data_IF_164652373336
#
_entry.id   IF_164652373336
#
_cell.length_a   1.000
_cell.length_b   1.000
_cell.length_c   1.000
_cell.angle_alpha   90.00
_cell.angle_beta   90.00
_cell.angle_gamma   90.00
#
_symmetry.space_group_name_H-M   'P 1'
#
loop_
_entity.id
_entity.type
_entity.pdbx_description
1 polymer ?
#
# COMPACT_ATOMS: atom_id res chain seq x y z
N UNK A 1 18.63 6.10 3.00
CA UNK A 1 18.14 7.71 2.73
C UNK A 1 16.66 7.81 3.03
N UNK A 2 15.46 7.14 3.45
CA UNK A 2 14.50 7.54 4.09
C UNK A 2 14.59 8.06 5.57
N UNK A 3 15.10 6.49 6.02
CA UNK A 3 15.84 6.92 7.41
C UNK A 3 16.43 7.71 7.98
N UNK A 4 17.29 8.20 7.05
CA UNK A 4 18.65 9.09 7.15
C UNK A 4 18.16 10.19 6.77
N UNK A 5 17.01 10.72 6.10
CA UNK A 5 16.50 12.09 6.28
C UNK A 5 15.57 12.25 7.30
N UNK A 6 14.78 11.35 7.73
CA UNK A 6 14.09 11.17 9.18
C UNK A 6 15.12 11.57 9.98
N UNK A 7 16.32 11.01 10.18
CA UNK A 7 16.92 11.42 11.14
C UNK A 7 17.74 12.55 11.03
N UNK A 8 17.57 13.46 10.10
CA UNK A 8 18.32 14.55 9.78
C UNK A 8 17.38 15.57 10.10
N UNK A 9 15.33 15.68 10.13
CA UNK A 9 14.74 16.13 10.17
C UNK A 9 14.69 16.32 11.82
N UNK A 10 14.63 15.54 12.65
CA UNK A 10 14.79 15.00 13.57
C UNK A 10 15.82 15.95 14.82
N UNK A 11 16.82 16.32 13.29
CA UNK A 11 18.08 16.66 14.35
C UNK A 11 18.06 18.30 14.06
N UNK A 12 17.65 18.50 13.00
CA UNK A 12 16.97 20.09 12.58
C UNK A 12 15.99 20.32 13.51
N UNK A 13 14.70 20.08 13.68
CA UNK A 13 13.76 20.23 14.74
C UNK A 13 14.08 20.52 15.92
N UNK A 14 15.30 19.18 16.76
CA UNK A 14 16.02 19.45 17.82
C UNK A 14 16.46 20.65 18.26
N UNK A 15 17.15 21.30 17.33
CA UNK A 15 18.39 22.38 17.49
C UNK A 15 17.22 23.60 17.15
N UNK A 16 16.20 24.13 17.09
CA UNK A 16 15.27 24.81 16.95
C UNK A 16 14.96 25.68 18.44
N UNK A 17 15.23 27.06 18.11
CA UNK A 17 15.03 27.65 19.43
C UNK A 17 13.46 28.43 19.97
N UNK A 18 12.74 28.35 18.93
CA UNK A 18 11.03 28.04 19.01
C UNK A 18 11.23 29.77 19.14
N UNK A 19 11.63 30.75 18.78
CA UNK A 19 11.53 31.95 19.14
C UNK A 19 10.75 32.77 18.28
N UNK A 20 10.09 31.91 16.98
CA UNK A 20 9.45 32.01 15.49
C UNK A 20 8.38 31.75 16.27
N UNK A 21 7.67 31.16 17.70
CA UNK A 21 6.16 31.00 17.90
C UNK A 21 5.93 31.40 18.91
N UNK A 22 7.02 32.12 19.92
CA UNK A 22 6.52 32.38 21.15
C UNK A 22 5.70 33.61 20.90
N UNK A 23 5.59 34.76 19.86
CA UNK A 23 4.28 35.60 20.26
C UNK A 23 3.23 34.47 20.38
N UNK A 24 3.06 33.39 20.10
CA UNK A 24 1.66 32.40 19.54
C UNK A 24 1.70 31.97 20.85
N UNK A 25 2.64 31.78 22.16
CA UNK A 25 2.02 31.42 23.30
C UNK A 25 1.42 32.54 24.05
N UNK A 26 1.12 33.70 24.05
CA UNK A 26 -0.27 34.53 24.31
C UNK A 26 -1.41 34.50 23.28
N UNK A 27 -2.25 34.08 24.71
CA UNK A 27 -3.52 34.13 23.89
C UNK A 27 -4.36 34.94 23.23
N UNK A 28 -3.94 36.20 23.60
CA UNK A 28 -4.32 37.59 22.49
C UNK A 28 -3.52 37.64 21.36
N UNK A 29 -2.84 37.29 21.81
CA UNK A 29 -1.99 37.29 20.42
C UNK A 29 -2.55 36.33 19.43
N UNK A 30 -3.08 35.16 19.67
CA UNK A 30 -3.15 34.06 19.07
C UNK A 30 -5.00 33.74 18.45
N UNK A 31 -5.62 34.98 18.95
CA UNK A 31 -7.43 35.85 18.92
C UNK A 31 -6.75 37.08 17.95
N UNK A 32 -5.74 37.67 18.13
CA UNK A 32 -5.32 38.68 16.70
C UNK A 32 -4.85 38.21 15.28
N UNK A 33 -4.43 36.85 15.51
CA UNK A 33 -4.14 35.97 14.40
C UNK A 33 -5.03 35.56 14.11
N UNK A 34 -5.90 35.79 14.40
CA UNK A 34 -7.48 34.71 13.90
C UNK A 34 -7.57 33.78 13.81
N UNK A 35 -7.00 32.99 15.03
CA UNK A 35 -7.32 31.74 15.78
C UNK A 35 -8.93 31.89 16.32
N UNK A 36 -9.78 30.27 15.75
CA UNK A 36 -10.62 30.10 16.58
C UNK A 36 -10.57 29.91 18.05
N UNK A 37 -11.67 30.53 18.92
CA UNK A 37 -11.23 31.02 20.32
C UNK A 37 -11.84 29.25 20.78
N UNK A 38 -12.39 28.49 20.97
CA UNK A 38 -12.56 27.01 21.21
C UNK A 38 -12.19 25.79 20.75
N UNK A 39 -10.98 26.42 19.82
CA UNK A 39 -10.34 24.87 18.57
C UNK A 39 -8.95 25.14 19.80
N UNK A 40 -8.82 23.38 19.65
CA UNK A 40 -7.41 23.02 20.11
C UNK A 40 -6.38 23.82 19.63
N UNK A 41 -6.10 23.75 18.79
CA UNK A 41 -5.17 24.58 18.24
C UNK A 41 -4.85 26.15 19.10
N UNK A 42 -5.73 27.18 19.47
CA UNK A 42 -5.64 27.90 20.65
C UNK A 42 -5.32 27.83 22.07
N UNK A 43 -6.18 26.60 22.07
CA UNK A 43 -5.96 25.93 23.89
C UNK A 43 -4.70 25.53 24.05
N UNK A 44 -4.28 24.52 23.19
CA UNK A 44 -2.87 23.24 23.18
C UNK A 44 -1.69 24.32 22.26
N UNK A 45 -2.01 25.09 21.97
CA UNK A 45 -0.43 25.83 21.03
C UNK A 45 0.89 25.62 21.90
N UNK A 46 0.55 26.05 23.67
CA UNK A 46 1.57 26.05 23.98
C UNK A 46 2.50 24.48 24.57
N UNK A 47 1.66 23.61 23.85
CA UNK A 47 1.79 21.90 23.84
C UNK A 47 3.13 21.69 23.22
N UNK A 48 3.08 22.23 22.01
CA UNK A 48 4.59 22.69 21.13
C UNK A 48 5.95 23.08 21.77
N UNK A 49 5.76 23.34 22.81
CA UNK A 49 6.91 23.44 23.58
C UNK A 49 7.47 22.26 24.32
N UNK A 50 6.04 21.47 24.77
CA UNK A 50 6.27 19.86 25.49
C UNK A 50 6.98 18.71 24.23
N UNK A 51 6.21 19.19 23.29
CA UNK A 51 6.64 18.19 21.86
C UNK A 51 7.84 18.58 21.15
N UNK A 52 8.26 19.96 21.46
CA UNK A 52 10.22 20.12 21.19
C UNK A 52 11.35 19.35 22.22
N UNK A 53 10.61 19.88 23.47
CA UNK A 53 11.27 18.82 24.59
C UNK A 53 11.44 17.24 24.38
N UNK A 54 10.16 16.61 24.00
CA UNK A 54 9.97 15.29 23.81
C UNK A 54 11.17 14.63 22.47
N UNK A 55 10.93 15.46 21.04
CA UNK A 55 11.71 15.21 20.62
C UNK A 55 12.96 15.67 20.80
N UNK A 56 14.10 16.45 21.58
CA UNK A 56 15.17 17.05 21.75
C UNK A 56 15.53 15.50 22.95
N UNK A 57 14.30 14.99 23.89
CA UNK A 57 14.78 14.04 24.65
C UNK A 57 14.94 12.41 24.06
N UNK A 58 13.89 12.20 23.49
CA UNK A 58 13.55 10.77 23.21
C UNK A 58 13.91 10.32 21.49
N UNK A 59 14.24 12.00 20.72
CA UNK A 59 14.70 11.47 19.46
C UNK A 59 13.61 11.02 18.21
N UNK A 60 14.55 9.80 18.02
CA UNK A 60 13.58 8.83 16.46
C UNK A 60 12.25 8.54 17.43
N UNK A 61 12.21 7.90 18.45
CA UNK A 61 11.06 7.41 19.51
C UNK A 61 10.02 8.52 20.25
N UNK A 62 10.28 10.13 19.77
CA UNK A 62 9.52 10.64 20.55
C UNK A 62 8.17 10.74 20.84
N UNK A 63 7.64 10.06 19.30
CA UNK A 63 5.69 9.87 18.98
C UNK A 63 5.37 9.05 19.75
N UNK A 64 5.92 8.06 20.66
CA UNK A 64 5.84 7.45 21.40
C UNK A 64 5.31 7.55 22.73
N UNK A 65 5.92 8.99 23.27
CA UNK A 65 6.11 9.20 24.70
C UNK A 65 4.68 10.45 24.77
N UNK A 66 4.14 11.12 23.37
CA UNK A 66 3.66 12.05 23.28
C UNK A 66 1.94 11.76 24.33
N UNK A 67 1.49 12.27 24.72
CA UNK A 67 -0.01 12.77 25.86
C UNK A 67 -0.72 12.78 24.66
N UNK A 68 -2.21 13.23 25.66
CA UNK A 68 -3.53 13.58 24.72
C UNK A 68 -3.52 14.92 24.12
N UNK A 69 -3.15 15.77 25.42
CA UNK A 69 -2.76 17.20 25.00
C UNK A 69 -2.03 17.60 23.66
N UNK A 70 -0.80 17.03 23.61
CA UNK A 70 0.50 16.83 22.83
C UNK A 70 -0.10 16.72 20.86
N UNK A 71 -0.66 15.36 21.43
CA UNK A 71 -1.70 14.91 20.01
C UNK A 71 -2.52 15.64 19.89
N UNK A 72 -3.54 16.44 20.55
CA UNK A 72 -4.57 16.82 20.08
C UNK A 72 -3.70 18.67 19.47
N UNK A 73 -2.58 18.69 19.79
CA UNK A 73 -1.67 20.26 19.11
C UNK A 73 -1.40 19.36 17.46
N UNK A 74 -0.87 18.62 17.83
CA UNK A 74 -0.50 17.87 16.29
C UNK A 74 -1.25 17.57 15.37
N UNK A 75 -2.58 16.83 15.65
CA UNK A 75 -4.15 16.77 15.36
C UNK A 75 -4.55 18.20 14.40
N UNK A 76 -4.05 18.99 15.15
CA UNK A 76 -4.70 20.54 14.85
C UNK A 76 -4.17 21.32 14.07
N UNK A 77 -2.73 21.22 13.99
CA UNK A 77 -1.89 21.80 13.26
C UNK A 77 -2.21 20.75 11.28
N UNK A 78 -2.12 19.51 11.68
CA UNK A 78 -2.44 18.86 10.53
C UNK A 78 -3.75 19.33 9.65
N UNK A 79 -4.87 19.42 11.03
CA UNK A 79 -6.46 19.95 10.08
C UNK A 79 -6.36 20.89 9.59
N UNK A 80 -5.23 22.22 9.94
CA UNK A 80 -5.45 23.13 9.89
C UNK A 80 -4.96 23.93 8.69
N UNK A 81 -3.59 23.02 8.10
CA UNK A 81 -2.83 22.86 7.33
C UNK A 81 -3.00 23.38 5.62
N UNK A 82 -4.24 22.58 5.15
CA UNK A 82 -5.17 22.87 3.85
C UNK A 82 -6.48 23.11 3.95
N UNK A 83 -6.76 24.22 3.20
CA UNK A 83 -8.20 24.67 3.18
C UNK A 83 -9.22 23.14 3.07
N UNK A 84 -10.39 23.00 3.69
CA UNK A 84 -11.23 21.93 3.48
C UNK A 84 -12.25 22.17 2.05
N UNK A 85 -13.18 21.30 1.62
CA UNK A 85 -13.32 21.01 0.19
C UNK A 85 -13.89 22.04 -0.28
N UNK A 86 -15.11 22.85 1.14
CA UNK A 86 -15.64 24.28 0.79
C UNK A 86 -14.70 25.72 1.14
N UNK A 87 -13.53 25.09 1.24
CA UNK A 87 -12.27 26.25 1.20
C UNK A 87 -12.37 26.87 2.50
N UNK A 88 -12.46 26.37 3.23
CA UNK A 88 -12.35 26.81 5.10
C UNK A 88 -11.22 26.31 5.28
N UNK A 89 -10.43 27.03 6.31
CA UNK A 89 -9.46 26.37 6.99
C UNK A 89 -10.11 26.39 8.34
N UNK A 90 -9.62 24.84 8.74
CA UNK A 90 -10.22 24.42 9.71
C UNK A 90 -9.08 25.17 11.42
N UNK A 91 -9.69 25.65 12.45
CA UNK A 91 -9.29 26.17 13.53
C UNK A 91 -9.00 27.62 13.14
N UNK A 92 -9.05 28.18 12.20
CA UNK A 92 -9.42 30.34 11.72
C UNK A 92 -10.70 30.27 11.79
N UNK A 93 -10.56 31.38 11.81
CA UNK A 93 -11.94 32.30 11.63
C UNK A 93 -11.85 32.87 10.48
N UNK A 94 -12.92 32.94 9.48
CA UNK A 94 -13.02 33.60 8.18
C UNK A 94 -11.84 34.60 7.83
N UNK A 95 -11.52 34.96 6.73
CA UNK A 95 -11.00 36.11 5.86
C UNK A 95 -9.82 35.70 7.02
N UNK A 96 -8.72 34.81 6.98
CA UNK A 96 -7.36 34.67 8.19
C UNK A 96 -6.52 34.01 7.22
N UNK A 97 -6.40 33.86 5.62
CA UNK A 97 -5.18 33.19 4.71
C UNK A 97 -4.16 33.37 4.83
N UNK A 98 -3.90 34.62 5.31
CA UNK A 98 -2.38 35.94 5.36
C UNK A 98 -1.79 35.30 6.82
N UNK A 99 -3.00 35.20 8.10
CA UNK A 99 -2.35 34.42 9.64
C UNK A 99 -2.27 33.24 9.24
N UNK A 100 -3.21 32.82 8.43
CA UNK A 100 -3.04 31.16 8.23
C UNK A 100 -1.43 30.45 7.76
N UNK A 101 -1.45 31.78 6.44
CA UNK A 101 0.12 31.30 5.89
C UNK A 101 1.30 31.77 6.73
N UNK A 102 1.33 33.24 7.39
CA UNK A 102 2.36 32.97 7.68
C UNK A 102 2.57 32.26 9.08
N UNK A 103 1.48 31.22 9.66
CA UNK A 103 1.74 30.61 10.92
C UNK A 103 2.52 29.07 10.12
N UNK A 104 2.24 28.65 9.14
CA UNK A 104 2.52 27.72 8.61
C UNK A 104 3.67 27.77 7.39
N UNK A 105 4.47 29.03 7.74
CA UNK A 105 5.89 29.57 7.08
C UNK A 105 6.82 29.52 8.23
N UNK A 106 6.30 30.11 9.22
CA UNK A 106 7.17 29.50 10.77
C UNK A 106 7.98 28.44 10.55
N UNK A 107 9.73 28.51 10.86
CA UNK A 107 10.36 27.36 10.66
C UNK A 107 10.53 26.42 11.46
N UNK A 108 9.52 26.85 12.86
CA UNK A 108 9.11 25.49 13.83
C UNK A 108 7.76 24.64 13.11
N UNK A 109 6.86 25.31 12.85
CA UNK A 109 6.02 24.67 12.16
C UNK A 109 6.34 24.02 10.95
N UNK A 110 7.01 24.68 9.82
CA UNK A 110 7.34 23.74 8.70
C UNK A 110 8.04 22.46 8.75
N UNK A 111 8.87 22.94 9.46
CA UNK A 111 9.47 21.49 10.05
C UNK A 111 8.98 20.21 10.81
N UNK A 112 8.46 20.84 11.98
CA UNK A 112 7.19 20.16 12.59
C UNK A 112 6.66 19.15 11.27
N UNK A 113 6.00 19.93 10.61
CA UNK A 113 4.68 19.32 9.45
C UNK A 113 5.43 18.49 8.47
N UNK A 114 7.36 19.01 7.84
CA UNK A 114 7.93 18.34 7.27
C UNK A 114 8.01 16.70 8.11
N UNK A 115 8.51 16.56 9.64
CA UNK A 115 8.57 15.73 10.13
C UNK A 115 7.52 14.43 10.07
N UNK A 116 6.60 14.96 10.64
CA UNK A 116 5.32 14.61 10.96
C UNK A 116 4.61 13.79 9.00
N UNK A 117 4.71 14.33 8.22
CA UNK A 117 4.83 13.87 6.72
C UNK A 117 6.01 12.64 6.61
N UNK A 118 6.96 12.40 7.03
CA UNK A 118 7.92 11.94 7.16
C UNK A 118 7.52 10.65 7.89
N UNK A 119 6.46 10.65 8.92
CA UNK A 119 6.47 9.82 9.79
C UNK A 119 5.01 9.06 9.11
N UNK A 120 4.11 9.70 8.67
CA UNK A 120 3.24 9.47 7.55
C UNK A 120 4.12 8.57 6.34
N UNK A 121 4.60 8.94 6.28
CA UNK A 121 5.54 8.53 5.03
C UNK A 121 5.94 7.10 5.26
N UNK A 122 6.71 6.74 6.40
CA UNK A 122 7.22 5.51 6.85
C UNK A 122 6.58 4.69 7.15
N UNK A 123 5.49 5.40 8.02
CA UNK A 123 3.76 4.03 8.20
C UNK A 123 3.33 3.54 6.69
N UNK A 124 3.42 4.14 5.42
CA UNK A 124 3.02 3.95 4.26
C UNK A 124 3.92 3.12 3.42
N UNK A 125 5.38 3.22 3.63
CA UNK A 125 5.91 2.26 3.40
C UNK A 125 6.30 1.01 4.40
N UNK A 126 5.81 0.72 5.45
CA UNK A 126 5.78 -0.83 6.19
C UNK A 126 4.40 -1.12 6.01
N UNK A 127 3.84 -0.53 5.65
CA UNK A 127 2.36 -1.28 5.13
C UNK A 127 2.73 -1.68 3.63
N UNK A 128 3.12 -1.19 2.87
CA UNK A 128 3.76 -1.84 1.52
C UNK A 128 4.71 -3.17 1.73
N UNK A 129 5.44 -3.11 2.73
CA UNK A 129 6.39 -3.78 3.06
C UNK A 129 5.40 -5.35 3.25
N UNK A 130 4.79 -4.90 3.95
CA UNK A 130 4.13 -6.37 4.69
C UNK A 130 3.11 -6.72 3.74
N UNK A 131 2.52 -5.97 2.99
CA UNK A 131 1.45 -6.26 1.66
C UNK A 131 2.92 -7.16 0.78
N UNK A 132 3.70 -6.75 0.58
CA UNK A 132 4.69 -8.05 -0.55
C UNK A 132 5.19 -8.72 -0.01
N UNK A 133 5.70 -8.68 1.46
CA UNK A 133 5.93 -9.98 1.76
C UNK A 133 5.24 -10.96 2.22
N UNK A 134 3.67 -10.55 2.73
CA UNK A 134 2.55 -11.88 2.19
C UNK A 134 2.44 -12.18 1.23
N UNK A 135 2.35 -11.43 -0.02
CA UNK A 135 1.99 -12.19 -1.66
C UNK A 135 3.24 -12.63 -1.75
N UNK A 136 4.96 -12.63 -1.06
CA UNK A 136 5.85 -13.39 -1.59
C UNK A 136 5.72 -14.74 -0.38
N UNK A 137 5.16 -14.83 0.54
CA UNK A 137 5.28 -15.99 1.53
C UNK A 137 3.96 -16.97 0.40
N UNK A 138 2.75 -16.10 0.30
CA UNK A 138 1.54 -16.80 -0.47
C UNK A 138 1.95 -17.38 -1.38
N UNK A 139 2.87 -17.14 -2.71
CA UNK A 139 3.03 -17.28 -3.56
C UNK A 139 4.75 -18.46 -3.40
N UNK A 140 5.30 -18.37 -2.51
CA UNK A 140 6.07 -19.04 -2.40
C UNK A 140 6.13 -20.37 -1.57
N UNK A 141 4.76 -20.79 -0.59
CA UNK A 141 3.84 -21.38 0.07
C UNK A 141 3.06 -22.47 -1.50
N UNK A 142 2.43 -21.56 -2.08
CA UNK A 142 2.06 -22.15 -3.65
C UNK A 142 2.43 -22.68 -4.17
N UNK A 143 3.89 -22.43 -4.56
CA UNK A 143 5.11 -22.98 -5.47
C UNK A 143 5.46 -24.11 -4.85
N UNK A 144 5.75 -24.12 -3.60
CA UNK A 144 6.99 -25.05 -2.69
C UNK A 144 5.81 -26.74 -1.85
N UNK A 145 4.81 -26.19 -1.70
CA UNK A 145 3.92 -27.02 -0.65
C UNK A 145 3.78 -28.26 -1.38
N UNK A 146 3.04 -27.87 -2.47
CA UNK A 146 3.18 -29.32 -3.84
C UNK A 146 4.25 -30.30 -4.29
N UNK A 147 5.78 -29.37 -4.03
CA UNK A 147 7.15 -30.36 -4.02
C UNK A 147 7.10 -31.02 -2.97
N UNK A 148 6.84 -30.13 -1.93
CA UNK A 148 7.27 -30.96 -0.68
C UNK A 148 6.12 -32.38 0.27
N UNK A 149 4.82 -32.14 -0.33
CA UNK A 149 4.01 -32.96 -0.16
C UNK A 149 4.47 -34.35 -1.19
N UNK A 150 4.64 -33.90 -2.25
CA UNK A 150 5.36 -34.94 -3.14
C UNK A 150 6.16 -35.70 -2.82
N UNK A 151 7.41 -35.18 -2.43
CA UNK A 151 8.72 -36.14 -1.88
C UNK A 151 8.13 -36.48 -0.19
N UNK A 152 7.27 -36.49 -0.30
CA UNK A 152 6.50 -37.47 1.37
C UNK A 152 5.64 -38.05 1.13
N UNK A 153 5.34 -38.33 -0.31
CA UNK A 153 4.52 -39.44 -0.57
C UNK A 153 3.00 -38.91 -0.45
N UNK A 154 2.59 -37.78 0.66
CA UNK A 154 1.49 -37.15 1.10
C UNK A 154 0.89 -35.99 -0.26
N UNK A 155 0.45 -36.75 -1.28
CA UNK A 155 0.01 -36.52 -2.40
C UNK A 155 -1.98 -35.95 -2.16
N UNK A 156 -2.29 -35.10 -2.16
CA UNK A 156 -3.70 -34.85 -2.12
C UNK A 156 -4.29 -35.25 -3.63
N UNK A 157 -5.57 -35.17 -3.73
CA UNK A 157 -6.25 -35.50 -5.12
C UNK A 157 -6.22 -34.50 -6.02
N UNK A 158 -6.62 -33.17 -5.20
CA UNK A 158 -6.07 -32.15 -5.98
C UNK A 158 -5.19 -31.82 -6.85
N UNK A 159 -3.74 -31.97 -6.15
CA UNK A 159 -2.63 -31.75 -6.33
C UNK A 159 -2.15 -33.07 -7.27
N UNK A 160 -2.88 -34.30 -7.77
CA UNK A 160 -2.83 -35.00 -8.52
C UNK A 160 -3.33 -34.74 -10.08
N UNK A 161 -4.45 -34.15 -9.85
CA UNK A 161 -5.69 -33.76 -10.73
C UNK A 161 -4.70 -32.72 -11.56
N UNK A 162 -4.05 -31.46 -10.60
CA UNK A 162 -3.38 -30.19 -11.40
C UNK A 162 -2.20 -30.61 -11.99
N UNK A 163 -1.22 -31.90 -11.62
CA UNK A 163 -0.03 -32.67 -12.02
C UNK A 163 -0.74 -33.39 -13.92
N UNK A 164 -1.73 -33.93 -13.95
CA UNK A 164 -1.95 -34.56 -14.65
C UNK A 164 -2.45 -33.49 -15.54
N UNK A 165 -3.12 -32.81 -15.17
CA UNK A 165 -3.68 -31.70 -16.36
C UNK A 165 -2.21 -30.37 -16.51
N UNK A 166 -1.19 -30.49 -16.32
CA UNK A 166 0.53 -30.03 -16.33
C UNK A 166 0.95 -30.97 -16.87
N UNK A 167 1.00 -32.27 -17.43
CA UNK A 167 1.41 -32.77 -18.19
C UNK A 167 0.18 -33.11 -19.11
N UNK A 168 -0.73 -33.40 -19.49
CA UNK A 168 -1.68 -33.51 -20.31
C UNK A 168 -1.59 -31.83 -21.32
N UNK A 169 -1.07 -30.99 -20.56
CA UNK A 169 -0.67 -29.71 -21.58
C UNK A 169 0.52 -29.54 -22.27
N UNK A 170 1.24 -30.36 -21.16
CA UNK A 170 2.61 -30.58 -21.46
C UNK A 170 3.43 -31.01 -23.42
N UNK A 171 4.82 -30.82 -23.58
CA UNK A 171 4.75 -31.25 -24.50
C UNK A 171 4.57 -32.67 -25.18
N UNK A 172 4.55 -33.30 -24.28
CA UNK A 172 4.06 -34.74 -24.73
C UNK A 172 2.47 -35.19 -24.23
N UNK A 173 1.83 -34.17 -24.17
CA UNK A 173 0.51 -34.35 -23.77
C UNK A 173 -0.55 -34.99 -24.23
N UNK A 174 -0.47 -34.80 -25.77
CA UNK A 174 -1.09 -35.50 -26.68
C UNK A 174 -0.92 -37.08 -27.10
N UNK A 175 0.62 -37.43 -26.72
CA UNK A 175 1.09 -38.96 -26.33
C UNK A 175 0.52 -39.43 -24.87
N UNK A 176 0.35 -38.75 -24.11
CA UNK A 176 -0.44 -39.19 -22.52
C UNK A 176 -1.91 -39.51 -22.69
N UNK A 177 -2.52 -38.43 -23.29
CA UNK A 177 -3.60 -38.25 -23.72
C UNK A 177 -4.40 -39.55 -24.25
N UNK A 178 -3.98 -39.72 -25.73
CA UNK A 178 -3.77 -41.15 -26.35
C UNK A 178 -3.67 -42.30 -25.51
N UNK A 179 -2.34 -42.31 -24.88
CA UNK A 179 -2.17 -43.36 -23.84
C UNK A 179 -3.55 -43.66 -22.97
N UNK A 180 -3.57 -42.78 -22.33
CA UNK A 180 -4.79 -42.90 -21.00
C UNK A 180 -6.49 -43.19 -21.86
N UNK A 181 -6.70 -42.90 -23.27
CA UNK A 181 -7.74 -42.62 -23.98
C UNK A 181 -7.42 -44.29 -24.82
N UNK A 182 -6.56 -45.13 -24.60
CA UNK A 182 -6.51 -46.25 -25.30
C UNK A 182 -6.34 -46.86 -24.10
N UNK A 183 -6.56 -47.28 -23.10
CA UNK A 183 -6.67 -48.02 -22.24
C UNK A 183 -7.65 -47.55 -21.24
N UNK A 184 -8.71 -46.92 -21.51
CA UNK A 184 -9.86 -46.36 -20.93
C UNK A 184 -10.54 -45.18 -21.91
N UNK A 185 -11.24 -46.05 -23.27
CA UNK A 185 -12.11 -45.47 -24.33
C UNK A 185 -13.31 -44.95 -24.20
N UNK A 186 -13.73 -45.46 -22.71
CA UNK A 186 -14.90 -44.76 -22.56
C UNK A 186 -15.10 -44.29 -21.26
N UNK A 187 -15.40 -43.10 -20.51
CA UNK A 187 -15.46 -42.50 -19.28
C UNK A 187 -17.22 -42.28 -19.31
N UNK A 188 -17.55 -42.71 -18.33
CA UNK A 188 -18.44 -42.45 -17.82
C UNK A 188 -18.66 -41.94 -16.55
N UNK A 189 -18.94 -40.30 -16.36
CA UNK A 189 -19.24 -39.47 -15.25
C UNK A 189 -20.17 -39.37 -14.66
N UNK A 190 -20.47 -40.09 -13.56
CA UNK A 190 -21.68 -39.85 -12.35
C UNK A 190 -21.09 -38.38 -12.24
N UNK A 191 -22.45 -37.94 -11.32
CA UNK A 191 -22.48 -36.72 -10.80
C UNK A 191 -22.08 -35.65 -11.58
N UNK A 192 -22.29 -35.27 -12.72
CA UNK A 192 -21.46 -34.26 -13.45
C UNK A 192 -21.70 -32.83 -13.12
N UNK A 193 -22.90 -32.45 -12.49
CA UNK A 193 -23.29 -31.33 -11.99
C UNK A 193 -21.92 -30.80 -10.99
N UNK A 194 -21.30 -31.70 -10.39
CA UNK A 194 -20.41 -31.53 -9.14
C UNK A 194 -18.83 -31.43 -9.53
N UNK A 195 -18.38 -31.49 -11.09
CA UNK A 195 -17.56 -31.42 -11.65
C UNK A 195 -16.50 -29.66 -11.52
N UNK A 196 -15.58 -30.00 -10.55
CA UNK A 196 -14.87 -28.78 -10.81
C UNK A 196 -14.18 -28.45 -12.17
N UNK A 197 -13.27 -27.25 -12.06
CA UNK A 197 -12.72 -26.66 -13.22
C UNK A 197 -11.12 -27.53 -13.52
N UNK A 198 -10.75 -28.17 -12.75
CA UNK A 198 -9.71 -29.03 -13.02
C UNK A 198 -9.98 -30.34 -13.53
N UNK A 199 -11.18 -31.06 -13.12
CA UNK A 199 -11.05 -32.42 -13.37
C UNK A 199 -12.38 -31.69 -15.11
N UNK A 200 -12.48 -30.65 -15.03
CA UNK A 200 -13.40 -30.73 -16.65
C UNK A 200 -11.88 -30.47 -17.51
N UNK A 201 -10.86 -29.69 -17.05
CA UNK A 201 -9.67 -29.39 -18.21
C UNK A 201 -9.27 -31.20 -18.35
N UNK A 202 -8.94 -31.78 -17.23
CA UNK A 202 -8.55 -33.10 -17.91
C UNK A 202 -9.32 -33.99 -18.34
N UNK A 203 -10.82 -33.97 -18.32
CA UNK A 203 -11.77 -34.78 -19.07
C UNK A 203 -11.60 -34.09 -20.43
N UNK A 204 -11.10 -32.96 -20.68
CA UNK A 204 -11.35 -31.74 -22.16
C UNK A 204 -10.27 -32.52 -22.98
N UNK A 205 -8.55 -32.76 -22.10
CA UNK A 205 -7.83 -32.90 -22.44
C UNK A 205 -7.33 -34.19 -22.97
N UNK A 206 -8.50 -35.26 -22.55
CA UNK A 206 -8.08 -36.78 -22.46
C UNK A 206 -9.32 -37.00 -23.56
N UNK A 207 -10.51 -36.47 -23.54
CA UNK A 207 -11.48 -37.46 -24.28
C UNK A 207 -11.98 -36.53 -25.42
N UNK A 208 -12.00 -34.94 -25.27
CA UNK A 208 -12.79 -34.43 -26.31
C UNK A 208 -12.03 -34.21 -27.72
N UNK A 209 -12.09 -33.78 -28.38
CA UNK A 209 -11.28 -33.32 -29.34
C UNK A 209 -10.59 -32.02 -29.36
N UNK A 210 -9.48 -31.45 -29.61
CA UNK A 210 -9.35 -30.22 -29.35
C UNK A 210 -9.63 -29.46 -30.35
N UNK A 211 -10.86 -28.50 -29.63
CA UNK A 211 -11.30 -27.30 -30.50
C UNK A 211 -10.04 -26.47 -31.14
N UNK A 212 -10.19 -26.88 -32.41
CA UNK A 212 -9.23 -25.77 -33.48
C UNK A 212 -9.36 -24.46 -32.90
N UNK A 213 -8.83 -23.94 -31.79
CA UNK A 213 -9.00 -22.27 -31.16
C UNK A 213 -8.64 -21.72 -33.02
N UNK A 214 -9.49 -21.36 -33.23
CA UNK A 214 -8.89 -20.51 -34.72
C UNK A 214 -8.30 -19.30 -34.49
N UNK A 215 -7.02 -20.19 -34.55
CA UNK A 215 -5.35 -18.74 -34.71
C UNK A 215 -6.23 -17.73 -35.55
N UNK A 216 -6.62 -16.32 -34.87
CA UNK A 216 -7.25 -15.34 -35.26
C UNK A 216 -5.94 -14.67 -35.89
N UNK A 217 -6.86 -14.74 -37.81
CA UNK A 217 -5.94 -13.63 -38.67
C UNK A 217 -5.56 -13.00 -38.40
N UNK A 218 -3.99 -12.31 -37.71
CA UNK A 218 -3.58 -11.17 -37.34
C UNK A 218 -2.12 -11.48 -37.81
N UNK A 219 -1.60 -12.24 -38.62
CA UNK A 219 0.04 -12.14 -39.14
C UNK A 219 -0.38 -12.17 -40.74
N UNK A 220 -1.16 -11.20 -41.29
CA UNK A 220 -1.00 -10.84 -42.80
C UNK A 220 -1.44 -9.28 -43.31
N UNK A 221 -1.23 -8.10 -42.58
CA UNK A 221 -0.81 -6.99 -42.44
C UNK A 221 0.50 -6.22 -42.44
N UNK A 222 1.71 -6.58 -42.31
CA UNK A 222 3.01 -5.76 -42.37
C UNK A 222 3.83 -6.14 -43.00
N UNK A 223 3.85 -6.38 -44.28
CA UNK A 223 4.94 -6.63 -45.34
C UNK A 223 4.06 -6.33 -46.87
N UNK A 224 3.80 -4.81 -46.96
CA UNK A 224 4.40 -4.37 -48.70
C UNK A 224 3.43 -2.86 -48.59
N UNK A 225 4.43 -2.04 -48.49
CA UNK A 225 4.77 -0.57 -49.34
C UNK A 225 6.25 0.48 -49.64
N UNK A 226 6.71 0.27 -50.10
CA UNK A 226 7.64 1.05 -50.85
C UNK A 226 7.47 2.44 -51.05
N UNK A 227 8.57 3.59 -50.58
CA UNK A 227 9.26 4.02 -51.35
C UNK A 227 8.28 5.29 -52.31
N UNK A 228 8.37 6.13 -51.72
CA UNK A 228 9.03 7.52 -52.99
C UNK A 228 7.86 8.17 -53.62
N UNK A 229 8.17 9.48 -53.90
CA UNK A 229 8.82 10.16 -53.96
C UNK A 229 8.57 11.46 -52.46
#
# INVERSE_FOLDING_TARGET
>A
MIFDAYEKLIDEFAQLDLADIQPYLNPDYRKSQGFRGNSNLTNHFDALVDVHQKVVQYQLTFSSYLNERENKILTSLQDARYPNEDGKIKNFNKNREKEHQTLFELETISTLMALLDMIERLNQYILLILANLNRHIVLAVRNRLPVILEERGETTFSLQMVRLNQALTGRQGDKLARYIRHHYPIALIDESQDINGEQAIMIESIYLPKRKRKQSDNDKQSTTKKIQP
#
